data_IF_524144900697
#
_entry.id   IF_524144900697
#
_cell.length_a   1.000
_cell.length_b   1.000
_cell.length_c   1.000
_cell.angle_alpha   90.00
_cell.angle_beta   90.00
_cell.angle_gamma   90.00
#
_symmetry.space_group_name_H-M   'P 1'
#
loop_
_entity.id
_entity.type
_entity.pdbx_description
1 polymer ?
#
# COMPACT_ATOMS: atom_id res chain seq x y z
N UNK A 1 -74.87 -15.71 -3.25
CA UNK A 1 -74.21 -14.01 -3.88
C UNK A 1 -72.68 -13.66 -3.52
N UNK A 2 -71.98 -13.08 -4.44
CA UNK A 2 -70.88 -12.65 -3.64
C UNK A 2 -69.46 -13.65 -3.03
N UNK A 3 -68.45 -13.91 -3.84
CA UNK A 3 -67.25 -13.12 -4.08
C UNK A 3 -66.34 -13.83 -5.01
N UNK A 4 -66.35 -14.20 -5.97
CA UNK A 4 -65.24 -15.10 -6.95
C UNK A 4 -63.93 -14.23 -6.68
N UNK A 5 -63.00 -15.00 -6.64
CA UNK A 5 -61.58 -14.81 -6.21
C UNK A 5 -60.77 -14.29 -8.04
N UNK A 6 -59.74 -13.39 -8.08
CA UNK A 6 -59.30 -13.56 -9.65
C UNK A 6 -57.99 -13.37 -8.41
N UNK A 7 -57.03 -14.37 -9.43
CA UNK A 7 -55.38 -15.01 -9.49
C UNK A 7 -55.30 -15.39 -11.28
N UNK A 8 -54.75 -14.66 -12.04
CA UNK A 8 -53.73 -15.27 -13.15
C UNK A 8 -53.00 -14.16 -13.40
N UNK A 9 -51.80 -14.82 -13.78
CA UNK A 9 -50.80 -14.37 -14.48
C UNK A 9 -50.88 -14.18 -16.36
N UNK A 10 -50.05 -13.43 -17.52
CA UNK A 10 -49.63 -14.00 -18.01
C UNK A 10 -49.91 -13.69 -19.28
N UNK A 11 -49.21 -12.15 -19.81
CA UNK A 11 -48.87 -12.00 -21.23
C UNK A 11 -49.14 -12.32 -22.27
N UNK A 12 -49.29 -12.01 -23.40
CA UNK A 12 -48.56 -11.97 -25.09
C UNK A 12 -49.08 -10.61 -25.48
N UNK A 13 -47.69 -10.35 -26.65
CA UNK A 13 -47.60 -9.08 -27.62
C UNK A 13 -48.67 -9.79 -28.59
N UNK A 14 -49.26 -8.92 -29.49
CA UNK A 14 -49.58 -9.01 -30.80
C UNK A 14 -49.01 -7.67 -31.28
N UNK A 15 -47.89 -7.64 -32.36
CA UNK A 15 -47.95 -6.69 -33.36
C UNK A 15 -48.70 -6.99 -34.58
N UNK A 16 -49.73 -6.14 -35.07
CA UNK A 16 -49.90 -6.60 -36.32
C UNK A 16 -50.18 -5.16 -36.86
N UNK A 17 -49.17 -4.68 -37.01
CA UNK A 17 -49.36 -3.47 -38.76
C UNK A 17 -49.91 -4.06 -39.82
N UNK A 18 -51.01 -3.53 -40.73
CA UNK A 18 -50.65 -3.04 -41.92
C UNK A 18 -52.14 -2.42 -42.37
N UNK A 19 -52.11 -1.36 -43.22
CA UNK A 19 -53.14 -0.21 -43.98
C UNK A 19 -54.11 -1.66 -44.33
N UNK A 20 -55.14 -1.16 -44.89
CA UNK A 20 -56.04 -1.48 -45.94
C UNK A 20 -57.21 -0.16 -46.07
N UNK A 21 -56.75 0.30 -46.81
CA UNK A 21 -57.80 1.97 -47.30
C UNK A 21 -58.98 1.48 -47.98
N UNK A 22 -59.99 2.18 -48.23
CA UNK A 22 -61.30 2.26 -49.34
C UNK A 22 -62.48 2.26 -48.01
N UNK A 23 -62.99 3.72 -48.30
CA UNK A 23 -64.32 4.19 -47.84
C UNK A 23 -65.03 5.60 -47.77
N UNK A 24 -64.87 5.65 -48.90
CA UNK A 24 -65.48 6.93 -49.60
C UNK A 24 -66.81 7.54 -49.44
N UNK A 25 -67.14 8.48 -47.89
CA UNK A 25 -68.27 9.34 -48.01
C UNK A 25 -67.64 10.35 -47.96
N UNK A 26 -67.91 11.53 -48.55
CA UNK A 26 -67.93 12.86 -48.17
C UNK A 26 -68.92 13.55 -47.14
N UNK A 27 -68.32 14.56 -45.95
CA UNK A 27 -68.86 15.68 -45.29
C UNK A 27 -68.11 16.73 -44.91
N UNK A 28 -67.83 17.32 -45.91
CA UNK A 28 -67.46 19.23 -45.33
C UNK A 28 -68.63 19.96 -45.05
N UNK A 29 -69.07 20.54 -44.35
CA UNK A 29 -68.86 22.33 -44.50
C UNK A 29 -68.15 22.91 -43.12
N UNK A 30 -67.22 24.23 -43.43
CA UNK A 30 -66.25 24.34 -42.65
C UNK A 30 -66.77 24.97 -40.91
N UNK A 31 -66.13 25.13 -40.44
CA UNK A 31 -65.57 26.00 -39.89
C UNK A 31 -64.85 26.05 -38.79
N UNK A 32 -63.38 26.93 -38.34
CA UNK A 32 -63.04 27.45 -37.16
C UNK A 32 -61.86 26.49 -36.26
N UNK A 33 -60.87 26.71 -36.39
CA UNK A 33 -59.92 26.90 -35.52
C UNK A 33 -59.05 25.35 -35.11
N UNK A 34 -57.81 25.29 -36.14
CA UNK A 34 -56.82 24.01 -35.92
C UNK A 34 -56.85 23.30 -34.42
N UNK A 35 -57.46 22.44 -33.90
CA UNK A 35 -57.15 21.69 -33.58
C UNK A 35 -55.42 21.12 -33.39
N UNK A 36 -54.92 21.84 -33.11
CA UNK A 36 -53.26 21.83 -32.46
C UNK A 36 -53.49 20.20 -31.99
N UNK A 37 -53.01 19.09 -32.48
CA UNK A 37 -52.40 18.17 -31.70
C UNK A 37 -51.25 18.18 -30.96
N UNK A 38 -51.73 18.97 -29.77
CA UNK A 38 -50.53 19.03 -28.92
C UNK A 38 -49.66 17.99 -28.84
N UNK A 39 -48.38 17.52 -29.33
CA UNK A 39 -47.62 16.54 -29.23
C UNK A 39 -47.03 16.61 -28.08
N UNK A 40 -47.71 16.12 -26.79
CA UNK A 40 -46.97 15.98 -25.30
C UNK A 40 -45.75 15.19 -26.00
N UNK A 41 -44.43 15.97 -26.26
CA UNK A 41 -43.00 14.69 -25.89
C UNK A 41 -43.28 15.02 -24.56
N UNK A 42 -43.40 14.05 -24.34
CA UNK A 42 -42.95 13.36 -22.74
C UNK A 42 -41.46 13.61 -22.68
N UNK A 43 -40.67 14.41 -22.38
CA UNK A 43 -39.27 14.07 -22.73
C UNK A 43 -39.28 13.47 -21.25
N UNK A 44 -38.36 12.36 -21.85
CA UNK A 44 -37.96 11.02 -21.07
C UNK A 44 -37.13 11.68 -20.15
N UNK A 45 -37.66 11.55 -18.68
CA UNK A 45 -36.84 12.25 -17.63
C UNK A 45 -35.39 11.55 -18.16
N UNK A 46 -34.40 12.17 -18.09
CA UNK A 46 -33.18 11.78 -18.02
C UNK A 46 -32.77 11.32 -16.46
N UNK A 47 -32.99 9.55 -15.91
CA UNK A 47 -32.39 9.67 -14.55
C UNK A 47 -31.11 10.53 -14.37
N UNK A 48 -30.56 10.93 -13.49
CA UNK A 48 -29.20 11.21 -12.42
C UNK A 48 -28.38 10.05 -12.36
N UNK A 49 -28.06 9.51 -13.56
CA UNK A 49 -27.03 8.22 -13.20
C UNK A 49 -25.66 8.16 -13.56
N UNK A 50 -24.49 7.42 -13.54
CA UNK A 50 -23.73 7.33 -14.26
C UNK A 50 -24.26 6.42 -15.43
N UNK A 51 -23.00 6.61 -16.75
CA UNK A 51 -23.00 5.95 -17.79
C UNK A 51 -21.55 5.48 -17.97
N UNK A 52 -20.78 5.80 -16.92
CA UNK A 52 -18.98 6.04 -16.99
C UNK A 52 -18.53 6.14 -15.36
N UNK A 53 -17.85 5.13 -14.78
CA UNK A 53 -17.18 5.17 -13.83
C UNK A 53 -15.35 4.40 -13.92
N UNK A 54 -14.31 5.25 -13.85
CA UNK A 54 -13.05 4.64 -14.09
C UNK A 54 -12.15 5.19 -13.48
N UNK A 55 -10.58 4.72 -12.85
CA UNK A 55 -9.75 5.31 -12.26
C UNK A 55 -8.93 5.39 -13.48
N UNK A 56 -8.05 6.58 -13.92
CA UNK A 56 -7.36 6.61 -15.18
C UNK A 56 -6.28 5.50 -14.89
N UNK A 57 -5.83 4.61 -15.62
CA UNK A 57 -4.86 3.36 -15.30
C UNK A 57 -5.13 1.97 -14.16
N UNK A 58 -6.05 2.39 -13.68
CA UNK A 58 -6.12 1.60 -12.48
C UNK A 58 -8.02 1.08 -13.04
N UNK A 59 -7.71 0.00 -12.28
CA UNK A 59 -9.11 -1.17 -12.36
C UNK A 59 -10.19 -1.42 -11.55
N UNK A 60 -11.09 -0.87 -11.50
CA UNK A 60 -12.47 -1.45 -10.46
C UNK A 60 -12.30 -2.89 -10.69
N UNK A 61 -12.69 -3.46 -9.07
CA UNK A 61 -12.73 -5.11 -8.82
C UNK A 61 -13.52 -4.88 -10.00
N UNK A 62 -14.85 -4.65 -10.38
CA UNK A 62 -16.02 -5.04 -10.78
C UNK A 62 -16.36 -4.06 -11.80
N UNK A 63 -17.12 -4.92 -12.81
CA UNK A 63 -17.58 -4.42 -14.26
C UNK A 63 -18.66 -3.21 -13.54
N UNK A 64 -18.43 -2.10 -14.36
CA UNK A 64 -19.49 -0.91 -14.21
C UNK A 64 -20.55 -1.40 -14.73
N UNK A 65 -21.78 -0.68 -13.97
CA UNK A 65 -22.90 -0.70 -14.27
C UNK A 65 -24.04 0.13 -13.32
N UNK A 66 -25.05 0.84 -14.29
CA UNK A 66 -25.98 1.91 -13.47
C UNK A 66 -26.15 1.80 -11.99
N UNK A 67 -27.16 0.12 -12.11
CA UNK A 67 -27.51 0.04 -11.10
C UNK A 67 -26.53 -0.60 -9.59
N UNK A 68 -25.58 0.33 -9.77
CA UNK A 68 -24.22 -0.29 -8.43
C UNK A 68 -24.18 1.00 -8.16
N UNK A 69 -24.03 1.07 -6.49
CA UNK A 69 -23.69 2.09 -6.08
C UNK A 69 -22.63 2.14 -5.67
N UNK A 70 -21.92 1.04 -4.94
CA UNK A 70 -21.03 0.80 -4.00
C UNK A 70 -19.71 0.25 -4.91
N UNK A 71 -18.87 0.75 -5.42
CA UNK A 71 -17.39 0.52 -6.27
C UNK A 71 -15.83 0.17 -5.64
N UNK A 72 -15.66 -0.64 -5.65
CA UNK A 72 -13.93 -0.76 -4.84
C UNK A 72 -13.16 -0.79 -6.10
N UNK A 73 -11.63 -1.09 -5.40
CA UNK A 73 -10.45 -0.52 -6.47
C UNK A 73 -9.10 -1.08 -5.75
N UNK A 74 -8.26 -1.15 -5.69
CA UNK A 74 -6.84 -1.67 -5.25
C UNK A 74 -5.92 -1.05 -5.84
N UNK A 75 -5.20 -0.36 -5.23
CA UNK A 75 -3.56 0.42 -6.18
C UNK A 75 -2.68 -0.06 -4.64
N UNK A 76 -1.65 0.29 -5.50
CA UNK A 76 0.12 -0.54 -4.93
C UNK A 76 0.22 1.05 -3.88
N UNK A 77 1.33 0.45 -2.81
CA UNK A 77 1.55 1.68 -2.01
C UNK A 77 2.30 2.92 -2.79
N UNK A 78 2.75 3.01 -4.03
CA UNK A 78 3.51 3.58 -4.73
C UNK A 78 2.48 4.81 -5.72
N UNK A 79 1.19 4.54 -5.49
CA UNK A 79 0.10 5.87 -5.69
C UNK A 79 -0.06 6.18 -4.89
N UNK A 80 0.55 7.96 -5.03
CA UNK A 80 -0.18 8.67 -3.86
C UNK A 80 -1.72 9.87 -4.58
N UNK A 81 -1.83 9.43 -5.78
CA UNK A 81 -3.14 9.70 -6.66
C UNK A 81 -3.52 9.64 -7.52
N UNK A 82 -4.92 9.67 -7.74
CA UNK A 82 -5.72 9.27 -8.93
C UNK A 82 -6.28 10.36 -9.08
N UNK A 83 -6.66 10.04 -10.98
CA UNK A 83 -7.81 10.81 -11.72
C UNK A 83 -9.03 9.78 -11.63
N UNK A 84 -10.21 10.47 -11.11
CA UNK A 84 -11.15 9.81 -11.29
C UNK A 84 -12.52 10.54 -13.11
N UNK A 85 -12.81 9.11 -13.66
CA UNK A 85 -12.87 10.01 -14.92
C UNK A 85 -14.65 9.34 -14.47
N UNK A 86 -15.66 10.12 -15.21
CA UNK A 86 -17.17 10.05 -14.60
C UNK A 86 -17.43 10.40 -15.77
N UNK A 87 -19.11 10.04 -16.18
CA UNK A 87 -19.84 10.74 -17.17
C UNK A 87 -21.25 10.03 -16.86
N UNK A 88 -22.40 10.94 -16.77
CA UNK A 88 -23.82 10.90 -16.98
C UNK A 88 -24.06 11.03 -18.56
N UNK A 89 -25.49 9.90 -18.57
CA UNK A 89 -25.97 10.20 -19.75
C UNK A 89 -27.41 11.58 -19.73
N UNK A 90 -27.43 12.05 -18.86
CA UNK A 90 -27.70 13.16 -18.24
C UNK A 90 -26.88 14.61 -18.78
N UNK A 91 -27.21 15.03 -19.87
CA UNK A 91 -25.91 15.87 -20.44
C UNK A 91 -26.92 17.49 -19.39
N UNK A 92 -27.35 17.79 -18.76
CA UNK A 92 -28.00 19.10 -17.90
C UNK A 92 -26.89 18.41 -16.35
N UNK A 93 -26.72 16.87 -16.17
CA UNK A 93 -26.54 17.27 -14.78
C UNK A 93 -25.45 17.42 -14.66
N UNK A 94 -24.52 17.91 -13.46
CA UNK A 94 -23.57 17.71 -12.93
C UNK A 94 -22.75 16.98 -12.19
N UNK A 95 -21.79 16.19 -12.16
CA UNK A 95 -21.27 15.19 -11.21
C UNK A 95 -20.27 15.95 -10.14
N UNK A 96 -20.28 15.91 -9.04
CA UNK A 96 -19.06 16.47 -7.98
C UNK A 96 -18.70 14.85 -7.41
N UNK A 97 -17.47 15.13 -6.77
CA UNK A 97 -16.47 14.14 -5.79
C UNK A 97 -16.06 14.99 -5.23
N UNK A 98 -16.62 14.24 -3.76
CA UNK A 98 -16.70 15.09 -2.49
C UNK A 98 -17.03 16.28 -2.56
N UNK A 99 -18.04 16.81 -2.88
CA UNK A 99 -18.56 18.10 -3.31
C UNK A 99 -17.69 18.83 -4.13
N UNK A 100 -17.11 18.50 -5.01
CA UNK A 100 -16.21 19.23 -6.01
C UNK A 100 -16.55 18.82 -7.44
N UNK A 101 -17.34 20.28 -7.87
CA UNK A 101 -17.58 20.00 -9.57
C UNK A 101 -16.33 19.35 -10.20
N UNK A 102 -16.92 18.16 -11.41
CA UNK A 102 -15.89 17.28 -11.67
C UNK A 102 -15.87 18.73 -13.15
N UNK A 103 -14.79 19.01 -13.64
CA UNK A 103 -14.59 19.55 -14.98
C UNK A 103 -14.13 18.16 -16.13
N UNK A 104 -14.20 18.64 -17.00
CA UNK A 104 -14.67 18.09 -18.32
C UNK A 104 -14.82 16.61 -17.98
N UNK A 105 -15.49 15.99 -17.44
CA UNK A 105 -15.91 14.59 -16.43
C UNK A 105 -14.58 13.73 -16.21
N UNK A 106 -13.49 14.89 -15.38
CA UNK A 106 -12.65 14.33 -14.41
C UNK A 106 -12.24 15.20 -13.64
N UNK A 107 -11.99 14.37 -12.41
CA UNK A 107 -11.64 14.90 -11.12
C UNK A 107 -9.93 14.15 -10.59
N UNK A 108 -9.17 15.28 -10.77
CA UNK A 108 -7.39 15.35 -11.25
C UNK A 108 -7.05 15.29 -9.40
N UNK A 109 -6.09 14.37 -9.46
CA UNK A 109 -5.00 14.89 -8.35
C UNK A 109 -6.22 14.39 -7.19
N UNK A 110 -7.28 13.25 -6.55
CA UNK A 110 -7.41 12.95 -5.53
C UNK A 110 -6.72 12.02 -4.84
N UNK A 111 -5.95 12.39 -4.17
CA UNK A 111 -4.79 12.04 -2.92
C UNK A 111 -5.32 10.85 -2.02
N UNK A 112 -4.60 10.07 -1.97
CA UNK A 112 -4.83 8.72 -1.29
C UNK A 112 -4.14 8.68 -0.01
N UNK A 113 -4.31 8.44 1.17
CA UNK A 113 -3.73 7.70 2.22
C UNK A 113 -3.32 6.23 2.56
N UNK A 114 -2.82 5.55 2.67
CA UNK A 114 -2.44 3.87 3.19
C UNK A 114 -3.65 3.60 4.28
N UNK A 115 -4.37 2.54 3.50
CA UNK A 115 -5.59 2.17 3.28
C UNK A 115 -6.69 2.11 2.66
N UNK A 116 -8.04 2.52 3.12
CA UNK A 116 -8.76 2.70 2.63
C UNK A 116 -9.76 3.78 2.36
N UNK A 117 -9.53 4.65 1.01
CA UNK A 117 -10.29 5.75 0.82
C UNK A 117 -11.26 5.68 0.31
N UNK A 118 -12.56 6.97 0.93
CA UNK A 118 -13.79 7.02 0.30
C UNK A 118 -14.11 8.21 -0.48
N UNK A 119 -14.11 7.93 -1.57
CA UNK A 119 -14.96 9.34 -2.80
C UNK A 119 -16.40 8.98 -2.41
N UNK A 120 -17.23 10.15 -2.55
CA UNK A 120 -18.61 10.18 -2.84
C UNK A 120 -18.72 10.94 -3.71
N UNK A 121 -19.34 10.57 -4.48
CA UNK A 121 -19.95 11.16 -5.87
C UNK A 121 -20.96 10.90 -6.75
N UNK A 122 -21.18 12.33 -6.75
CA UNK A 122 -22.70 12.94 -6.61
C UNK A 122 -23.66 13.54 -7.93
N UNK A 123 -24.18 12.90 -8.77
CA UNK A 123 -25.25 13.12 -10.22
C UNK A 123 -26.32 14.03 -9.64
N UNK A 124 -26.41 15.24 -10.29
CA UNK A 124 -26.93 15.85 -9.60
C UNK A 124 -27.50 17.12 -10.77
N UNK A 125 -28.94 17.44 -11.61
CA UNK A 125 -29.36 18.20 -12.81
C UNK A 125 -30.11 19.57 -11.82
N UNK A 126 -29.96 19.41 -10.63
CA UNK A 126 -30.97 20.32 -9.83
C UNK A 126 -32.18 20.13 -9.94
N UNK A 127 -32.54 19.53 -10.63
CA UNK A 127 -34.34 19.24 -10.22
C UNK A 127 -35.17 18.00 -10.13
N UNK A 128 -34.13 16.77 -10.57
CA UNK A 128 -34.30 15.38 -10.62
C UNK A 128 -34.05 15.34 -8.78
N UNK A 129 -34.15 13.64 -7.95
CA UNK A 129 -32.98 13.46 -7.39
C UNK A 129 -31.94 13.04 -7.50
N UNK A 130 -31.37 13.71 -6.75
CA UNK A 130 -29.61 13.32 -6.70
C UNK A 130 -29.21 11.96 -6.05
N UNK A 131 -28.16 11.53 -7.20
CA UNK A 131 -27.66 10.26 -6.80
C UNK A 131 -26.42 9.88 -6.55
N UNK A 132 -26.18 9.30 -5.28
CA UNK A 132 -24.92 9.06 -5.15
C UNK A 132 -24.24 7.87 -5.59
N UNK A 133 -23.03 7.57 -5.78
CA UNK A 133 -22.39 6.52 -5.95
C UNK A 133 -20.80 6.39 -4.92
N UNK A 134 -20.77 5.66 -4.14
CA UNK A 134 -19.09 5.22 -3.51
C UNK A 134 -18.34 4.76 -4.07
N UNK A 135 -17.31 5.49 -4.58
CA UNK A 135 -15.73 4.94 -4.61
C UNK A 135 -15.03 4.57 -3.33
N UNK A 136 -14.82 2.83 -3.27
CA UNK A 136 -13.77 2.83 -2.39
C UNK A 136 -12.54 2.30 -2.96
N UNK A 137 -11.02 2.90 -2.39
CA UNK A 137 -10.00 2.80 -3.05
C UNK A 137 -9.03 1.97 -1.91
N UNK A 138 -8.37 1.38 -1.90
CA UNK A 138 -7.28 0.46 -0.67
C UNK A 138 -5.93 1.04 -1.74
N UNK A 139 -5.38 1.76 -0.86
CA UNK A 139 -3.84 1.90 -1.19
C UNK A 139 -3.48 1.21 -0.08
N UNK A 140 -2.23 0.05 -0.49
CA UNK A 140 -1.85 -1.18 0.05
C UNK A 140 -0.71 -0.59 0.88
N UNK A 141 -0.20 -1.10 1.93
CA UNK A 141 0.59 -1.15 2.79
C UNK A 141 2.17 -1.49 1.89
N UNK A 142 3.08 -1.10 2.50
CA UNK A 142 4.32 -1.16 1.63
C UNK A 142 4.88 -2.68 1.77
N UNK A 143 4.92 -3.80 0.97
CA UNK A 143 6.07 -4.92 1.63
C UNK A 143 7.56 -4.44 1.60
N UNK A 144 8.09 -3.32 1.31
CA UNK A 144 9.65 -3.17 1.53
C UNK A 144 10.08 -3.47 2.77
N UNK A 145 10.58 -4.45 3.10
CA UNK A 145 11.58 -4.82 4.28
C UNK A 145 12.98 -5.05 4.14
N UNK A 146 13.49 -4.40 3.26
CA UNK A 146 14.86 -4.06 2.57
C UNK A 146 15.70 -3.44 3.64
N UNK A 147 17.09 -4.04 3.71
CA UNK A 147 18.32 -3.46 3.85
C UNK A 147 18.58 -2.80 3.23
N UNK A 148 19.60 -1.40 3.23
CA UNK A 148 20.22 -1.12 2.00
C UNK A 148 21.56 -1.02 2.89
N UNK A 149 21.70 -1.39 4.51
CA UNK A 149 23.54 -1.18 4.27
C UNK A 149 22.85 -1.76 5.90
N UNK A 150 24.50 -2.55 6.60
CA UNK A 150 25.02 -2.72 7.61
C UNK A 150 25.83 -1.87 8.62
N UNK A 151 26.08 -0.89 8.96
CA UNK A 151 27.04 -0.37 9.51
C UNK A 151 28.08 -0.86 10.63
N UNK A 152 29.03 -0.75 10.84
CA UNK A 152 29.48 -1.25 12.06
C UNK A 152 30.80 -0.27 12.56
N UNK A 153 30.89 0.58 13.66
CA UNK A 153 31.20 0.94 14.27
C UNK A 153 33.23 0.25 14.53
N UNK A 154 33.47 -0.91 14.51
CA UNK A 154 34.54 -1.96 14.14
C UNK A 154 34.49 -2.69 13.25
N UNK A 155 35.63 -3.18 12.59
CA UNK A 155 35.25 -4.56 12.11
C UNK A 155 34.97 -3.69 10.65
N UNK A 156 34.81 -4.89 9.59
CA UNK A 156 34.09 -4.76 8.22
C UNK A 156 33.28 -5.29 7.87
N UNK A 157 32.40 -5.28 6.94
CA UNK A 157 31.60 -5.99 6.42
C UNK A 157 30.76 -5.37 5.03
N UNK A 158 30.92 -6.75 3.93
CA UNK A 158 30.88 -6.02 2.96
C UNK A 158 29.02 -6.38 2.49
N UNK A 159 28.17 -5.53 2.49
CA UNK A 159 26.78 -5.66 2.34
C UNK A 159 26.72 -5.70 0.73
N UNK A 160 25.53 -6.92 0.97
CA UNK A 160 24.87 -7.26 -0.51
C UNK A 160 23.04 -7.75 -0.26
N UNK A 161 22.14 -7.01 -0.50
CA UNK A 161 20.77 -6.64 -0.22
C UNK A 161 20.60 -8.22 -0.76
N UNK A 162 20.97 -9.06 -1.41
CA UNK A 162 20.08 -10.39 -1.67
C UNK A 162 20.97 -11.78 -0.83
N UNK A 163 21.86 -11.04 0.42
CA UNK A 163 22.18 -11.83 1.58
C UNK A 163 22.02 -11.50 2.80
N UNK A 164 21.15 -12.75 3.49
CA UNK A 164 20.75 -12.44 4.95
C UNK A 164 21.81 -13.16 6.02
N UNK A 165 23.08 -13.66 5.83
CA UNK A 165 23.53 -14.39 6.69
C UNK A 165 25.53 -13.36 6.29
N UNK A 166 25.68 -12.36 7.55
CA UNK A 166 26.92 -12.23 7.30
C UNK A 166 27.73 -12.22 8.62
N UNK A 167 29.35 -11.86 8.07
CA UNK A 167 30.22 -12.06 9.05
C UNK A 167 31.45 -11.33 9.03
N UNK A 168 31.57 -10.66 10.70
CA UNK A 168 32.41 -9.91 10.54
C UNK A 168 33.58 -10.35 11.69
N UNK A 169 34.75 -9.48 11.24
CA UNK A 169 36.04 -10.18 12.40
C UNK A 169 36.44 -8.64 13.78
N UNK A 170 36.64 -8.81 14.62
CA UNK A 170 37.13 -7.81 15.30
C UNK A 170 38.10 -8.47 16.60
N UNK A 171 39.26 -7.31 16.37
CA UNK A 171 40.59 -7.19 17.47
C UNK A 171 40.14 -8.09 18.69
N UNK A 172 40.81 -8.26 19.53
CA UNK A 172 40.56 -8.76 21.44
C UNK A 172 40.28 -7.75 22.33
N UNK A 173 40.65 -6.88 21.72
CA UNK A 173 40.26 -5.36 22.49
C UNK A 173 39.16 -4.58 22.37
N UNK A 174 38.24 -4.91 21.38
CA UNK A 174 36.96 -4.75 21.41
C UNK A 174 36.15 -5.59 21.96
N UNK A 175 35.52 -4.91 22.78
CA UNK A 175 34.48 -5.41 23.71
C UNK A 175 33.20 -5.36 23.27
N UNK A 176 33.53 -4.46 22.58
CA UNK A 176 31.52 -4.04 22.06
C UNK A 176 31.41 -3.32 20.79
N UNK A 177 30.62 -3.59 19.92
CA UNK A 177 30.45 -2.80 18.15
C UNK A 177 29.19 -2.51 18.66
N UNK A 178 29.04 -1.29 17.64
CA UNK A 178 27.76 -0.43 17.29
C UNK A 178 26.98 -0.88 16.36
N UNK A 179 26.31 -1.58 16.09
CA UNK A 179 25.52 -2.02 14.95
C UNK A 179 24.46 -0.70 14.10
N UNK A 180 24.28 -0.30 12.97
CA UNK A 180 23.89 0.68 12.25
C UNK A 180 22.90 -0.04 11.28
N UNK A 181 22.23 -0.16 11.48
CA UNK A 181 21.31 -0.51 9.90
C UNK A 181 20.74 0.57 9.14
N UNK A 182 20.79 0.60 7.88
CA UNK A 182 20.33 1.51 7.16
C UNK A 182 18.90 0.43 6.59
N UNK A 183 17.44 1.07 6.05
CA UNK A 183 16.72 0.57 5.72
C UNK A 183 16.42 1.40 4.46
N UNK A 184 15.48 0.77 3.17
CA UNK A 184 15.11 1.52 2.42
C UNK A 184 13.46 2.20 2.43
N UNK A 185 12.46 1.92 3.22
CA UNK A 185 11.11 2.52 3.40
C UNK A 185 11.00 2.58 5.15
N UNK A 186 10.93 3.89 4.73
CA UNK A 186 10.70 5.28 6.31
C UNK A 186 9.42 4.65 6.75
N UNK A 187 8.63 3.71 6.90
CA UNK A 187 6.88 3.08 6.74
C UNK A 187 7.81 1.71 8.02
N UNK A 188 8.93 1.30 7.52
CA UNK A 188 9.44 0.15 7.97
C UNK A 188 9.82 -0.36 9.84
N UNK A 189 9.66 -0.71 10.38
CA UNK A 189 10.01 -1.08 11.97
C UNK A 189 11.48 -1.97 11.72
N UNK A 190 12.80 -1.51 11.96
CA UNK A 190 14.02 -2.35 12.18
C UNK A 190 14.08 -2.71 13.61
N UNK A 191 14.71 -3.40 14.28
CA UNK A 191 14.70 -4.57 15.10
C UNK A 191 16.43 -4.97 15.60
N UNK A 192 17.34 -4.81 16.16
CA UNK A 192 18.73 -5.22 16.23
C UNK A 192 18.73 -6.13 17.57
N UNK A 193 18.80 -6.95 17.40
CA UNK A 193 18.53 -8.47 19.15
C UNK A 193 17.67 -7.32 19.80
N UNK A 194 16.28 -7.28 19.16
CA UNK A 194 15.09 -6.75 19.84
C UNK A 194 14.94 -5.75 20.16
N UNK A 195 16.12 -4.49 20.05
CA UNK A 195 15.87 -2.81 20.27
C UNK A 195 15.43 -2.42 18.94
N UNK A 196 14.82 -1.18 19.10
CA UNK A 196 13.96 -0.31 17.78
C UNK A 196 15.78 0.04 17.66
N UNK A 197 16.00 -0.30 16.40
CA UNK A 197 17.31 0.78 15.88
C UNK A 197 16.76 2.16 15.10
N UNK A 198 17.51 3.06 15.74
CA UNK A 198 17.72 4.14 15.12
C UNK A 198 19.04 4.65 14.34
N UNK A 199 18.82 5.90 13.95
CA UNK A 199 20.74 6.26 13.49
C UNK A 199 21.81 6.13 14.23
N UNK A 200 21.29 6.36 15.59
CA UNK A 200 22.36 6.03 16.46
C UNK A 200 22.60 4.95 16.52
N UNK A 201 22.01 3.25 16.11
CA UNK A 201 22.26 2.36 15.88
C UNK A 201 22.21 1.42 17.26
N UNK A 202 22.48 -0.26 17.56
CA UNK A 202 22.28 -0.47 18.78
C UNK A 202 23.55 -1.31 19.10
N UNK A 203 24.20 -0.66 20.32
CA UNK A 203 25.60 -1.70 21.16
C UNK A 203 25.38 -2.79 21.56
N UNK A 204 26.00 -4.08 20.97
CA UNK A 204 26.54 -5.30 20.85
C UNK A 204 27.29 -5.39 21.93
N UNK A 205 27.17 -6.14 22.84
CA UNK A 205 29.06 -6.43 23.99
C UNK A 205 29.17 -7.83 23.26
N UNK A 206 30.43 -8.06 22.90
CA UNK A 206 31.20 -8.77 22.42
C UNK A 206 32.08 -9.93 23.26
N UNK A 207 31.56 -10.57 23.75
CA UNK A 207 32.82 -11.92 24.41
C UNK A 207 33.47 -12.21 23.66
N UNK A 208 34.75 -12.83 24.15
CA UNK A 208 35.81 -13.49 22.98
C UNK A 208 34.88 -14.55 22.42
N UNK A 209 35.16 -14.78 20.86
CA UNK A 209 34.48 -15.62 20.08
C UNK A 209 33.51 -15.36 19.08
N UNK A 210 32.18 -16.03 18.84
CA UNK A 210 31.00 -15.77 18.06
C UNK A 210 30.11 -15.11 19.07
N UNK A 211 29.74 -13.96 18.58
CA UNK A 211 28.65 -13.16 18.87
C UNK A 211 27.46 -13.19 17.65
N UNK A 212 26.44 -13.97 18.00
CA UNK A 212 25.39 -13.72 16.36
C UNK A 212 24.34 -11.77 17.49
N UNK A 213 23.61 -11.74 15.88
CA UNK A 213 23.28 -10.60 16.08
C UNK A 213 22.10 -10.69 14.87
N UNK A 214 20.68 -10.74 15.51
CA UNK A 214 19.64 -10.72 14.75
C UNK A 214 19.09 -9.24 14.21
N UNK A 215 19.04 -9.06 13.20
CA UNK A 215 18.17 -7.51 12.52
C UNK A 215 17.37 -7.99 11.69
N UNK A 216 16.01 -7.62 12.65
CA UNK A 216 14.80 -7.77 11.84
C UNK A 216 14.06 -6.58 11.19
N UNK A 217 13.79 -6.59 9.67
CA UNK A 217 12.94 -5.45 9.31
C UNK A 217 11.86 -5.99 8.86
N UNK A 218 10.50 -5.39 9.47
CA UNK A 218 8.77 -5.64 9.53
C UNK A 218 8.56 -4.31 8.48
N UNK A 219 7.99 -4.58 7.50
CA UNK A 219 7.12 -3.94 6.71
C UNK A 219 6.63 -3.52 7.25
N UNK A 220 5.46 -1.79 6.39
CA UNK A 220 4.33 -1.73 6.99
C UNK A 220 2.87 -2.71 7.05
N UNK A 221 3.18 -3.46 5.98
CA UNK A 221 2.03 -4.69 5.54
C UNK A 221 2.22 -5.75 6.79
N UNK A 222 3.32 -5.67 7.98
CA UNK A 222 3.81 -6.65 8.39
C UNK A 222 4.82 -7.57 7.85
N UNK A 223 5.12 -7.79 6.80
CA UNK A 223 5.92 -8.89 6.34
C UNK A 223 7.53 -8.15 7.33
N UNK A 224 8.08 -9.63 7.71
CA UNK A 224 9.74 -9.37 7.89
C UNK A 224 10.50 -10.40 7.29
N UNK A 225 11.51 -9.56 7.44
CA UNK A 225 13.01 -9.72 6.83
C UNK A 225 13.91 -10.00 7.99
N UNK A 226 14.58 -11.54 8.28
CA UNK A 226 15.55 -11.55 9.26
C UNK A 226 17.98 -11.34 8.45
N UNK A 227 18.24 -10.13 9.23
CA UNK A 227 19.47 -10.80 8.64
C UNK A 227 20.53 -11.18 9.76
N UNK A 228 21.23 -11.98 9.51
CA UNK A 228 21.90 -12.49 10.75
C UNK A 228 23.10 -12.24 10.68
N UNK A 229 24.34 -11.38 11.81
CA UNK A 229 25.06 -11.23 11.59
C UNK A 229 26.33 -12.11 12.64
N UNK A 230 27.20 -12.53 12.27
CA UNK A 230 28.05 -13.89 13.18
C UNK A 230 29.23 -12.54 13.22
N UNK A 231 29.55 -12.10 14.32
CA UNK A 231 30.64 -11.72 15.08
C UNK A 231 31.85 -11.68 15.75
N UNK A 232 33.12 -12.02 15.28
CA UNK A 232 34.07 -13.34 15.59
C UNK A 232 35.19 -12.23 16.48
N UNK A 233 35.31 -12.23 17.62
CA UNK A 233 36.00 -11.23 18.60
C UNK A 233 37.28 -12.04 18.52
N UNK A 234 38.10 -11.83 18.25
CA UNK A 234 39.67 -12.44 19.03
C UNK A 234 39.65 -13.00 20.21
N UNK A 235 40.56 -14.35 20.21
CA UNK A 235 41.28 -14.42 21.78
C UNK A 235 42.90 -13.26 21.75
N UNK A 236 42.86 -13.12 22.96
CA UNK A 236 44.17 -12.52 23.97
C UNK A 236 45.32 -13.46 22.72
N UNK A 237 46.16 -12.62 22.05
CA UNK A 237 47.41 -13.56 21.58
C UNK A 237 48.54 -13.83 23.28
N UNK A 238 48.59 -15.11 23.56
CA UNK A 238 49.97 -14.86 24.21
C UNK A 238 51.06 -14.84 23.78
N UNK A 239 51.57 -13.03 24.19
CA UNK A 239 52.75 -13.19 24.24
C UNK A 239 54.05 -14.14 25.27
N UNK A 240 54.56 -14.85 24.13
CA UNK A 240 55.80 -15.84 24.62
C UNK A 240 56.80 -14.70 25.02
N UNK A 241 56.77 -14.80 26.50
CA UNK A 241 58.33 -13.91 26.97
C UNK A 241 59.67 -14.71 27.00
N UNK A 242 60.22 -14.38 25.95
CA UNK A 242 61.55 -15.15 25.93
C UNK A 242 63.03 -14.34 26.71
N UNK A 243 62.20 -14.68 27.78
CA UNK A 243 63.40 -14.44 29.16
C UNK A 243 63.86 -15.84 29.83
N UNK A 244 64.88 -16.39 28.86
CA UNK A 244 66.18 -16.71 29.49
C UNK A 244 66.71 -16.63 30.38
N UNK A 245 66.74 -17.02 31.52
CA UNK A 245 67.79 -16.38 32.18
C UNK A 245 69.39 -16.90 32.27
N UNK A 246 70.05 -16.33 31.87
CA UNK A 246 71.97 -16.12 31.84
C UNK A 246 72.03 -16.80 33.50
N UNK A 247 72.64 -17.39 33.68
CA UNK A 247 72.96 -18.18 35.16
C UNK A 247 74.17 -17.63 34.86
N UNK A 248 74.20 -16.83 36.36
CA UNK A 248 75.64 -15.96 36.54
C UNK A 248 76.66 -17.07 37.17
N UNK A 249 77.50 -16.98 36.80
CA UNK A 249 78.41 -17.62 37.70
C UNK A 249 78.78 -17.11 39.02
N UNK A 250 78.84 -17.90 39.79
CA UNK A 250 79.05 -17.39 41.70
C UNK A 250 80.07 -17.91 41.44
N UNK A 251 81.38 -17.17 41.63
CA UNK A 251 82.60 -17.16 42.25
C UNK A 251 82.57 -17.25 43.82
N UNK A 252 82.77 -18.21 44.69
CA UNK A 252 83.09 -18.29 46.09
C UNK A 252 84.55 -18.20 46.49
N UNK A 253 84.82 -16.95 47.13
CA UNK A 253 86.29 -17.20 47.98
C UNK A 253 85.73 -17.87 49.31
N UNK A 254 86.69 -18.53 49.88
CA UNK A 254 86.41 -19.23 51.29
C UNK A 254 87.40 -18.67 52.26
N UNK A 255 86.83 -17.82 53.19
CA UNK A 255 87.42 -17.38 54.38
C UNK A 255 87.57 -17.72 55.69
N UNK A 256 88.18 -17.92 56.54
CA UNK A 256 88.25 -18.59 58.33
C UNK A 256 88.44 -19.91 58.04
N UNK A 257 89.80 -20.70 58.87
CA UNK A 257 89.52 -20.39 60.05
C UNK A 257 90.28 -20.72 61.05
N UNK A 258 91.65 -21.69 60.97
CA UNK A 258 91.97 -22.45 62.06
C UNK A 258 92.61 -22.14 63.44
N UNK A 259 92.02 -22.63 64.91
CA UNK A 259 93.28 -22.11 65.72
C UNK A 259 92.99 -23.12 66.67
N UNK A 260 94.30 -23.61 67.15
CA UNK A 260 94.83 -24.40 68.34
C UNK A 260 94.60 -26.13 67.84
N UNK A 261 95.19 -26.42 68.59
CA UNK A 261 96.60 -26.45 69.07
C UNK A 261 97.79 -27.43 68.95
#
# INVERSE_FOLDING_TARGET
MIKRGLKEKSVKVILVGSLVGMGTSTYMPETGAAEGTSVILEEAQTVNSLSKLEIEGIALEQKFSEDVHDYRSAVGNDVEKITLLAASPNENAVIYVNGVKMKDGKAKDLTLQTGMNTFEITVSDGENETVAYTLKVEKLESDDNLLTSIGLSKGSLTFDSKVTAYNASVENEVQSVTVTPTWSDSTAIVKVNGKDATSAGVKVTLPVGKTTVKIIVTAENGEEKTYTLTITRAAAKETESKDAPKEGEVQKEPSSGTSKA
#
